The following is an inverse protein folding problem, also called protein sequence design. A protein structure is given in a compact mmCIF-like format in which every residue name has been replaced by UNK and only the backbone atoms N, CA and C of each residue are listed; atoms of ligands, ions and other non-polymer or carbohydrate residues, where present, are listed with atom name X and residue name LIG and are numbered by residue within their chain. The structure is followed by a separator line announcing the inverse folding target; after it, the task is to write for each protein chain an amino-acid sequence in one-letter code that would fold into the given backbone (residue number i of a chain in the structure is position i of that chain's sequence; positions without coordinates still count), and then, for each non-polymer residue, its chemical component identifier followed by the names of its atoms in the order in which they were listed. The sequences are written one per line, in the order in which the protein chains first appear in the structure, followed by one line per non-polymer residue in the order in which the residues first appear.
data_IF_842434820254
#
_entry.id   IF_842434820254
#
_cell.length_a   1.000
_cell.length_b   1.000
_cell.length_c   1.000
_cell.angle_alpha   90.00
_cell.angle_beta   90.00
_cell.angle_gamma   90.00
#
_symmetry.space_group_name_H-M   'P 1'
#
loop_
_entity.id
_entity.type
_entity.pdbx_description
1 polymer ?
#
# COMPACT_ATOMS: atom_id res chain seq x y z
N UNK A 1 42.98 13.42 -0.72
CA UNK A 1 41.89 12.17 -0.19
C UNK A 1 41.71 13.41 0.93
N UNK A 2 40.17 13.66 0.48
CA UNK A 2 39.47 14.79 1.56
C UNK A 2 38.50 13.86 2.77
N UNK A 3 38.59 13.31 4.10
CA UNK A 3 37.73 12.48 4.80
C UNK A 3 36.56 13.00 5.03
N UNK A 4 36.09 11.35 5.34
CA UNK A 4 34.49 11.51 5.06
C UNK A 4 33.45 12.36 6.00
N UNK A 5 32.64 13.80 4.98
CA UNK A 5 31.83 14.50 6.38
C UNK A 5 31.32 13.62 7.67
N UNK A 6 30.59 14.81 8.02
CA UNK A 6 30.13 13.55 9.51
C UNK A 6 28.95 13.16 9.39
N UNK A 7 28.50 12.18 9.56
CA UNK A 7 27.24 11.28 10.03
C UNK A 7 25.93 12.15 9.76
N UNK A 8 25.16 11.96 8.34
CA UNK A 8 24.15 12.53 7.97
C UNK A 8 23.28 11.69 9.43
N UNK A 9 22.54 12.79 10.62
CA UNK A 9 21.67 12.30 11.19
C UNK A 9 21.10 11.26 10.71
N UNK A 10 20.25 9.91 11.74
CA UNK A 10 19.21 9.40 10.87
C UNK A 10 17.67 9.97 10.91
N UNK A 11 17.78 11.32 11.30
CA UNK A 11 16.77 12.52 12.14
C UNK A 11 15.56 12.52 11.04
N UNK A 12 14.76 12.61 11.84
CA UNK A 12 13.39 12.51 11.60
C UNK A 12 13.20 14.14 10.62
N UNK A 13 13.35 14.27 9.79
CA UNK A 13 12.49 15.15 8.94
C UNK A 13 11.69 14.76 8.09
N UNK A 14 10.22 15.45 7.51
CA UNK A 14 9.66 15.48 6.46
C UNK A 14 9.46 16.47 5.54
N UNK A 15 9.60 15.77 4.07
CA UNK A 15 9.54 16.59 3.01
C UNK A 15 8.45 16.91 2.25
N UNK A 16 8.11 17.41 1.37
CA UNK A 16 6.57 17.80 0.35
C UNK A 16 7.07 18.08 -0.51
N UNK A 17 6.93 17.41 -1.45
CA UNK A 17 7.57 17.56 -2.98
C UNK A 17 6.89 16.81 -4.54
N UNK A 18 7.06 16.75 -5.42
CA UNK A 18 6.67 15.75 -6.35
C UNK A 18 7.94 14.54 -6.33
N UNK A 19 7.93 13.09 -5.83
CA UNK A 19 8.38 11.90 -6.15
C UNK A 19 9.42 12.16 -7.46
N UNK A 20 8.90 12.60 -8.58
CA UNK A 20 9.85 12.97 -10.02
C UNK A 20 9.28 14.19 -10.25
N UNK A 21 10.45 14.68 -10.19
CA UNK A 21 10.86 16.21 -10.42
C UNK A 21 10.53 16.51 -11.80
N UNK A 22 11.17 15.85 -12.59
CA UNK A 22 10.43 16.04 -14.43
C UNK A 22 9.56 15.72 -14.69
N UNK A 23 8.50 15.04 -14.07
CA UNK A 23 7.19 14.86 -14.14
C UNK A 23 6.12 15.39 -12.87
N UNK A 24 5.88 16.10 -12.65
CA UNK A 24 5.01 16.76 -11.45
C UNK A 24 3.66 16.26 -11.56
N UNK A 25 3.63 14.75 -11.18
CA UNK A 25 2.24 14.65 -11.44
C UNK A 25 1.13 14.94 -9.94
N UNK A 26 1.97 14.39 -8.99
CA UNK A 26 1.30 14.09 -7.68
C UNK A 26 2.47 14.61 -6.58
N UNK A 27 2.19 15.84 -5.36
CA UNK A 27 2.79 16.24 -4.20
C UNK A 27 2.66 15.14 -3.53
N UNK A 28 3.14 14.53 -2.94
CA UNK A 28 3.44 13.75 -1.43
C UNK A 28 4.30 14.34 -0.35
N UNK A 29 4.04 13.90 1.51
CA UNK A 29 4.31 14.02 2.49
C UNK A 29 5.32 12.86 2.55
N UNK A 30 6.67 12.84 2.88
CA UNK A 30 7.42 11.55 3.22
C UNK A 30 8.76 12.00 4.02
N UNK A 31 8.49 11.12 5.23
CA UNK A 31 10.31 11.13 5.52
C UNK A 31 11.42 10.94 5.18
N UNK A 32 12.66 12.10 5.72
CA UNK A 32 13.55 11.86 4.53
C UNK A 32 14.27 11.46 5.68
N UNK A 33 16.21 11.42 5.17
CA UNK A 33 16.43 10.23 6.11
C UNK A 33 16.92 8.83 5.86
N UNK A 34 17.03 8.51 6.81
CA UNK A 34 16.66 6.89 6.74
C UNK A 34 15.91 6.69 6.19
N UNK A 35 14.62 6.70 5.99
CA UNK A 35 13.71 6.33 5.64
C UNK A 35 13.86 6.49 4.10
N UNK A 36 14.24 7.92 3.79
CA UNK A 36 14.27 8.05 1.96
C UNK A 36 15.48 7.05 1.62
N UNK A 37 16.23 6.74 1.93
CA UNK A 37 17.82 6.10 1.88
C UNK A 37 16.90 4.21 1.35
N UNK A 38 16.74 4.01 2.51
CA UNK A 38 15.77 2.87 2.41
C UNK A 38 15.00 2.91 1.06
N UNK A 39 14.09 3.68 1.13
CA UNK A 39 12.65 3.55 0.07
C UNK A 39 13.59 3.56 -1.70
N UNK A 40 14.59 4.49 -1.67
CA UNK A 40 15.55 5.08 -2.74
C UNK A 40 15.84 3.51 -3.19
N UNK A 41 16.51 2.42 -2.21
CA UNK A 41 17.00 1.01 -2.34
C UNK A 41 16.11 0.47 -3.02
N UNK A 42 14.98 0.37 -2.67
CA UNK A 42 13.89 -0.42 -2.86
C UNK A 42 13.07 0.30 -4.60
N UNK A 43 13.28 1.39 -4.60
CA UNK A 43 13.19 1.94 -5.88
C UNK A 43 14.13 0.99 -7.04
N UNK A 44 15.33 1.19 -6.69
CA UNK A 44 16.09 0.58 -7.54
C UNK A 44 16.37 -0.64 -7.63
N UNK A 45 16.23 -2.00 -6.17
CA UNK A 45 15.40 -2.90 -6.86
C UNK A 45 14.79 -3.21 -7.46
N UNK A 46 13.26 -2.37 -7.30
CA UNK A 46 12.07 -2.84 -8.31
C UNK A 46 12.56 -2.20 -9.66
N UNK A 47 13.46 -1.33 -9.59
CA UNK A 47 13.52 -1.28 -10.89
C UNK A 47 14.39 -2.37 -12.21
N UNK A 48 15.50 -2.83 -11.13
CA UNK A 48 16.05 -3.84 -11.42
C UNK A 48 14.95 -5.16 -12.09
N UNK A 49 14.22 -5.31 -11.31
CA UNK A 49 13.47 -6.57 -11.71
C UNK A 49 12.70 -6.48 -12.83
N UNK A 50 12.11 -5.24 -13.05
CA UNK A 50 11.11 -4.69 -14.11
C UNK A 50 12.35 -4.51 -15.44
N UNK A 51 13.57 -3.90 -15.41
CA UNK A 51 14.70 -4.21 -16.57
C UNK A 51 14.65 -5.27 -16.90
N UNK A 52 14.66 -6.64 -15.69
CA UNK A 52 14.84 -7.68 -15.98
C UNK A 52 13.55 -8.50 -17.03
N UNK A 53 12.76 -7.86 -16.12
CA UNK A 53 11.69 -8.48 -17.38
C UNK A 53 11.10 -8.32 -18.41
N UNK A 54 11.80 -6.54 -18.93
CA UNK A 54 11.65 -6.59 -20.24
C UNK A 54 12.77 -7.20 -21.17
N UNK A 55 13.75 -7.18 -20.25
CA UNK A 55 15.06 -7.76 -21.33
C UNK A 55 14.35 -9.49 -21.58
N UNK A 56 14.00 -9.96 -20.86
CA UNK A 56 13.18 -11.26 -20.55
C UNK A 56 12.11 -11.13 -22.19
N UNK A 57 11.68 -9.64 -22.50
CA UNK A 57 10.33 -10.01 -23.31
C UNK A 57 8.84 -9.91 -22.56
N UNK A 58 8.71 -9.94 -21.36
CA UNK A 58 7.50 -10.11 -20.65
C UNK A 58 6.66 -8.91 -20.93
N UNK A 59 5.42 -8.86 -20.90
CA UNK A 59 4.57 -8.12 -20.34
C UNK A 59 4.26 -7.52 -18.98
N UNK A 60 4.60 -6.07 -18.59
CA UNK A 60 4.63 -6.12 -17.49
C UNK A 60 3.26 -5.27 -16.58
N UNK A 61 2.66 -5.70 -15.73
CA UNK A 61 1.26 -5.66 -15.18
C UNK A 61 1.88 -5.18 -13.77
N UNK A 62 1.44 -3.93 -13.42
CA UNK A 62 1.11 -3.31 -12.15
C UNK A 62 0.07 -3.92 -11.65
N UNK A 63 0.17 -4.70 -10.36
CA UNK A 63 -0.89 -5.03 -9.47
C UNK A 63 -1.12 -3.97 -8.40
N UNK A 64 -1.98 -2.61 -8.52
CA UNK A 64 -2.21 -1.87 -7.59
C UNK A 64 -3.33 -2.80 -6.12
N UNK A 65 -3.44 -3.20 -5.27
CA UNK A 65 -3.76 -3.81 -4.11
C UNK A 65 -3.93 -3.07 -2.59
N UNK A 66 -5.18 -3.42 -1.85
CA UNK A 66 -5.08 -2.07 -1.06
C UNK A 66 -4.70 -2.79 0.00
N UNK A 67 -3.00 -2.62 0.09
CA UNK A 67 -2.65 -3.68 1.21
C UNK A 67 -2.99 -3.02 2.92
N UNK A 68 -2.77 -1.50 2.57
CA UNK A 68 -3.20 -0.14 3.62
C UNK A 68 -4.77 0.14 3.15
N UNK A 69 -5.71 -0.43 3.82
CA UNK A 69 -6.94 0.41 3.15
C UNK A 69 -7.16 1.49 4.35
N UNK A 70 -7.84 2.67 4.09
CA UNK A 70 -8.50 3.39 5.36
C UNK A 70 -9.91 2.46 5.29
N UNK A 71 -10.56 1.72 4.43
CA UNK A 71 -11.85 1.34 5.14
C UNK A 71 -11.98 0.21 5.76
N UNK A 72 -10.50 0.24 6.70
CA UNK A 72 -10.34 -1.23 7.51
C UNK A 72 -9.70 -2.32 7.08
N UNK A 73 -10.05 -3.73 7.38
CA UNK A 73 -9.12 -4.53 6.92
C UNK A 73 -7.84 -4.86 7.73
N UNK A 74 -7.33 -6.01 7.50
CA UNK A 74 -5.96 -6.48 8.31
C UNK A 74 -5.04 -6.81 7.26
N UNK A 75 -4.34 -6.30 7.67
CA UNK A 75 -2.58 -6.09 6.71
C UNK A 75 -1.86 -7.66 6.16
N UNK A 76 -1.91 -8.82 7.02
CA UNK A 76 -1.91 -9.73 6.56
C UNK A 76 -2.57 -10.65 5.52
N UNK A 77 -3.91 -10.10 6.10
CA UNK A 77 -4.74 -10.51 5.19
C UNK A 77 -4.86 -9.91 3.60
N UNK A 78 -5.27 -9.08 3.77
CA UNK A 78 -4.72 -8.18 2.07
C UNK A 78 -2.96 -8.33 1.22
N UNK A 79 -2.61 -8.90 2.16
CA UNK A 79 -1.41 -9.19 1.49
C UNK A 79 -1.36 -11.16 1.05
N UNK A 80 -2.13 -11.50 1.98
CA UNK A 80 -2.31 -12.62 1.28
C UNK A 80 -3.54 -13.23 0.22
N UNK A 81 -4.54 -12.08 -0.23
CA UNK A 81 -5.38 -11.62 -1.19
C UNK A 81 -4.68 -11.03 -2.13
N UNK A 82 -3.80 -10.00 -1.75
CA UNK A 82 -2.88 -9.31 -3.69
C UNK A 82 -1.91 -10.92 -3.77
N UNK A 83 -1.34 -11.39 -3.08
CA UNK A 83 -0.51 -12.67 -3.66
C UNK A 83 -1.49 -13.60 -3.89
N UNK A 84 -2.28 -13.96 -4.11
CA UNK A 84 -3.51 -14.93 -4.29
C UNK A 84 -3.77 -14.60 -5.47
N UNK A 85 -4.10 -12.82 -5.97
CA UNK A 85 -4.12 -12.44 -7.52
C UNK A 85 -3.68 -12.40 -7.88
N UNK A 86 -2.42 -11.89 -7.66
CA UNK A 86 -0.95 -12.35 -8.23
C UNK A 86 -0.62 -13.46 -8.97
N UNK A 87 -1.27 -14.72 -8.26
CA UNK A 87 -0.85 -16.07 -8.49
C UNK A 87 -1.86 -16.30 -9.50
N UNK A 88 -3.22 -15.71 -9.57
CA UNK A 88 -4.21 -16.03 -10.02
C UNK A 88 -3.88 -15.54 -11.85
N UNK A 89 -3.43 -14.23 -11.83
CA UNK A 89 -3.10 -14.05 -12.81
C UNK A 89 -1.94 -13.76 -13.86
N UNK A 90 -1.15 -14.67 -13.61
CA UNK A 90 0.15 -15.75 -13.41
C UNK A 90 -0.58 -16.86 -14.25
N UNK A 91 -1.35 -16.93 -13.61
CA UNK A 91 -1.79 -18.76 -13.93
C UNK A 91 -2.74 -19.13 -15.20
N UNK A 92 -3.77 -17.69 -15.21
CA UNK A 92 -4.92 -17.31 -16.03
C UNK A 92 -4.24 -16.50 -17.78
N UNK A 93 -3.19 -15.23 -17.16
CA UNK A 93 -2.75 -14.90 -18.28
C UNK A 93 -1.72 -15.53 -18.76
N UNK A 94 -0.60 -16.30 -18.21
CA UNK A 94 0.22 -17.13 -18.52
C UNK A 94 1.41 -16.53 -18.24
N UNK A 95 2.54 -17.01 -18.72
CA UNK A 95 4.61 -16.92 -17.50
C UNK A 95 4.89 -15.77 -18.57
N UNK A 96 3.95 -15.29 -19.93
CA UNK A 96 4.71 -13.79 -20.81
C UNK A 96 4.33 -12.64 -19.36
N UNK A 97 3.33 -12.78 -18.84
CA UNK A 97 2.63 -11.77 -17.96
C UNK A 97 4.23 -11.73 -16.56
N UNK A 98 4.27 -10.76 -16.23
CA UNK A 98 5.25 -10.39 -14.90
C UNK A 98 4.17 -9.25 -14.07
N UNK A 99 3.69 -10.21 -13.24
CA UNK A 99 2.99 -9.38 -12.17
C UNK A 99 3.60 -8.19 -11.32
N UNK A 100 4.06 -6.87 -11.11
CA UNK A 100 4.53 -6.59 -10.07
C UNK A 100 3.83 -6.42 -8.94
N UNK A 101 3.44 -7.24 -7.91
CA UNK A 101 2.76 -7.46 -7.18
C UNK A 101 3.77 -6.52 -5.49
N UNK A 102 3.10 -5.27 -5.15
CA UNK A 102 3.92 -4.39 -4.37
C UNK A 102 3.72 -5.10 -2.92
N UNK A 103 3.31 -6.28 -2.34
CA UNK A 103 2.96 -7.32 -1.39
C UNK A 103 4.82 -7.64 -0.59
N UNK A 104 5.29 -7.44 -2.07
CA UNK A 104 7.30 -8.11 -2.22
C UNK A 104 7.54 -7.29 -1.69
N UNK A 105 7.61 -6.02 -1.67
CA UNK A 105 8.48 -4.57 -1.05
C UNK A 105 7.84 -3.85 -0.17
N UNK A 106 6.58 -3.87 0.59
CA UNK A 106 6.47 -3.25 1.82
C UNK A 106 6.17 -4.20 3.03
N UNK A 107 6.72 -3.19 3.86
CA UNK A 107 6.69 -3.67 5.71
C UNK A 107 5.76 -4.31 6.05
N UNK A 108 4.63 -4.42 5.40
CA UNK A 108 3.02 -5.13 5.41
C UNK A 108 3.53 -6.75 5.19
N UNK A 109 4.76 -7.28 4.69
CA UNK A 109 5.04 -8.30 4.47
C UNK A 109 6.27 -8.84 4.92
N UNK A 110 6.49 -10.29 5.26
CA UNK A 110 7.54 -10.77 5.66
C UNK A 110 8.96 -11.13 4.27
N UNK A 111 8.81 -10.33 3.28
CA UNK A 111 9.64 -10.16 2.40
C UNK A 111 9.87 -8.81 2.48
N UNK A 112 9.31 -7.83 2.77
CA UNK A 112 9.40 -6.63 2.30
C UNK A 112 10.10 -6.11 3.53
N UNK A 113 9.75 -6.66 4.66
CA UNK A 113 10.63 -6.65 5.97
C UNK A 113 11.90 -6.65 5.59
N UNK A 114 12.42 -8.09 5.45
CA UNK A 114 13.43 -8.27 5.19
C UNK A 114 14.08 -7.99 4.10
N UNK A 115 13.71 -7.44 3.26
CA UNK A 115 14.46 -6.42 2.50
C UNK A 115 14.73 -5.02 2.65
N UNK A 116 14.16 -4.44 3.47
CA UNK A 116 14.79 -3.25 4.45
C UNK A 116 15.06 -3.68 5.48
N UNK A 117 15.11 -4.76 5.82
CA UNK A 117 16.77 -4.89 6.54
C UNK A 117 17.58 -5.33 6.05
N UNK A 118 17.79 -5.69 4.81
CA UNK A 118 19.11 -5.66 4.14
C UNK A 118 19.71 -4.47 3.53
N UNK A 119 18.46 -3.73 3.05
CA UNK A 119 18.81 -2.17 2.67
C UNK A 119 19.52 -1.64 3.98
N UNK A 120 19.07 -1.81 5.35
CA UNK A 120 19.70 -1.11 6.19
C UNK A 120 21.09 -1.09 6.36
N UNK A 121 21.55 -2.74 6.40
CA UNK A 121 22.63 -3.63 6.81
C UNK A 121 23.38 -3.01 5.62
N UNK A 122 23.43 -3.13 4.18
CA UNK A 122 24.12 -2.44 3.03
C UNK A 122 23.80 -0.66 3.45
N UNK A 123 23.48 0.40 4.31
CA UNK A 123 23.32 1.50 4.85
C UNK A 123 24.23 1.32 5.77
N UNK A 124 24.87 0.49 6.42
CA UNK A 124 25.71 0.69 8.08
C UNK A 124 27.20 1.44 7.92
N UNK A 125 27.45 2.10 6.72
CA UNK A 125 28.86 2.75 6.77
C UNK A 125 28.11 4.18 6.92
N UNK A 126 26.57 4.66 6.44
CA UNK A 126 25.99 6.06 6.30
C UNK A 126 25.61 6.23 7.98
N UNK A 127 24.29 4.87 7.85
CA UNK A 127 23.43 4.92 9.63
C UNK A 127 24.36 3.42 10.42
N UNK A 128 25.53 3.55 10.85
CA UNK A 128 26.27 2.83 11.56
C UNK A 128 24.68 2.25 13.07
N UNK A 129 24.73 1.40 12.85
CA UNK A 129 24.09 0.34 13.96
C UNK A 129 22.03 0.05 14.24
N UNK A 130 21.74 1.19 13.08
CA UNK A 130 20.74 1.24 13.21
C UNK A 130 19.80 -0.03 12.11
N UNK A 131 19.00 -0.49 13.02
CA UNK A 131 18.11 -1.64 13.43
C UNK A 131 17.35 -1.30 12.55
N UNK A 132 16.17 -2.17 11.77
CA UNK A 132 14.55 -1.86 11.72
C UNK A 132 13.63 -1.28 12.81
N UNK A 133 13.87 -2.24 13.66
CA UNK A 133 13.19 -1.34 15.15
C UNK A 133 13.52 -0.67 15.35
N UNK A 134 14.78 0.00 15.54
CA UNK A 134 15.37 1.40 15.62
C UNK A 134 14.78 2.66 15.06
N UNK A 135 14.32 2.19 13.34
CA UNK A 135 14.12 2.78 12.72
C UNK A 135 12.57 3.01 12.58
N UNK A 136 11.82 2.20 12.92
CA UNK A 136 10.59 2.18 13.35
C UNK A 136 10.10 3.07 14.25
N UNK A 137 10.67 2.90 15.74
CA UNK A 137 10.80 3.87 17.18
C UNK A 137 10.69 5.26 16.73
N UNK A 138 12.11 5.33 15.99
CA UNK A 138 12.52 7.01 15.50
C UNK A 138 11.02 7.62 14.92
N UNK A 139 10.72 6.83 13.76
CA UNK A 139 9.35 7.61 12.62
C UNK A 139 8.82 6.35 12.14
N UNK A 140 7.48 6.04 11.82
CA UNK A 140 7.04 4.93 10.96
C UNK A 140 6.63 5.70 9.79
N UNK A 141 6.81 5.10 8.23
CA UNK A 141 6.52 5.34 6.99
C UNK A 141 5.28 5.38 7.29
N UNK A 142 4.85 6.29 6.58
CA UNK A 142 3.02 6.81 6.35
C UNK A 142 2.86 6.68 4.83
N UNK A 143 1.77 6.63 4.21
CA UNK A 143 1.30 6.74 2.86
C UNK A 143 1.79 7.12 1.83
N UNK A 144 2.21 8.40 2.28
CA UNK A 144 3.12 9.36 1.32
C UNK A 144 4.69 9.27 1.23
N UNK A 145 4.81 8.34 2.22
CA UNK A 145 6.33 7.28 2.22
C UNK A 145 6.59 6.45 0.84
N UNK A 146 5.13 5.48 0.83
CA UNK A 146 5.07 4.57 -0.26
C UNK A 146 4.49 5.14 -1.20
N UNK A 147 3.75 6.16 -1.46
CA UNK A 147 3.47 6.80 -2.92
C UNK A 147 4.47 7.43 -3.38
N UNK A 148 5.71 8.09 -2.51
CA UNK A 148 6.75 8.12 -3.25
C UNK A 148 7.55 7.34 -3.83
N UNK A 149 7.84 6.60 -3.34
CA UNK A 149 8.08 4.87 -4.11
C UNK A 149 7.75 4.65 -4.94
N UNK A 150 6.95 4.59 -4.83
CA UNK A 150 5.81 3.70 -6.01
C UNK A 150 5.51 4.56 -7.00
N UNK A 151 5.50 6.27 -6.90
CA UNK A 151 5.78 7.24 -8.03
C UNK A 151 6.81 7.09 -8.39
N UNK A 152 8.17 7.33 -7.92
CA UNK A 152 9.20 6.85 -8.58
C UNK A 152 9.13 5.82 -9.90
N UNK A 153 8.59 4.21 -9.09
CA UNK A 153 8.59 3.00 -9.80
C UNK A 153 7.51 3.31 -11.35
N UNK A 154 6.67 3.80 -10.86
CA UNK A 154 5.75 3.88 -11.99
C UNK A 154 6.04 5.10 -13.24
N UNK A 155 6.64 5.89 -12.84
CA UNK A 155 6.55 6.83 -13.63
C UNK A 155 8.11 7.16 -14.20
N UNK A 156 9.15 6.88 -13.78
CA UNK A 156 10.30 6.44 -14.21
C UNK A 156 10.78 5.36 -15.19
N UNK A 157 11.17 5.79 -16.28
CA UNK A 157 11.50 4.66 -17.34
C UNK A 157 12.74 4.88 -18.14
N UNK A 158 13.71 5.35 -17.20
CA UNK A 158 14.33 6.10 -18.00
C UNK A 158 15.70 4.72 -18.23
N UNK A 159 15.35 3.67 -17.42
CA UNK A 159 16.19 2.36 -17.44
C UNK A 159 15.68 1.46 -18.25
N UNK A 160 14.61 1.44 -19.20
CA UNK A 160 14.37 0.46 -20.23
C UNK A 160 13.80 1.43 -21.04
N UNK A 161 13.41 2.59 -21.36
CA UNK A 161 13.00 3.27 -22.73
C UNK A 161 13.95 3.36 -23.31
N UNK A 162 13.29 2.90 -24.97
CA UNK A 162 14.39 3.47 -25.69
C UNK A 162 14.86 4.65 -25.81
N UNK A 163 15.85 4.68 -26.97
CA UNK A 163 16.62 5.80 -26.90
C UNK A 163 15.85 7.00 -27.20
N UNK A 164 14.67 6.93 -28.00
CA UNK A 164 13.81 8.44 -28.54
C UNK A 164 12.65 8.45 -27.46
N UNK A 165 12.61 7.47 -26.39
CA UNK A 165 11.55 7.62 -24.59
C UNK A 165 12.27 8.13 -23.98
N UNK A 166 13.74 7.89 -23.65
CA UNK A 166 14.72 7.95 -22.58
C UNK A 166 14.26 9.58 -21.89
N UNK A 167 14.19 9.68 -20.82
CA UNK A 167 14.11 10.74 -19.78
C UNK A 167 12.47 11.67 -19.77
N UNK A 168 11.69 10.79 -20.90
CA UNK A 168 10.40 11.15 -20.75
C UNK A 168 9.56 10.99 -19.28
N UNK A 169 9.99 9.96 -18.40
CA UNK A 169 9.42 9.61 -17.20
C UNK A 169 7.74 9.72 -17.56
N UNK A 170 7.29 8.69 -18.67
CA UNK A 170 6.05 8.23 -18.82
C UNK A 170 5.64 6.99 -18.35
N UNK A 171 6.90 6.09 -17.25
CA UNK A 171 6.15 5.14 -17.23
C UNK A 171 6.12 4.04 -18.35
N UNK A 172 6.83 3.99 -19.24
CA UNK A 172 7.32 3.17 -20.31
C UNK A 172 7.55 2.16 -19.87
N UNK A 173 7.52 1.41 -18.25
CA UNK A 173 7.95 0.01 -17.86
C UNK A 173 6.62 -0.69 -17.52
N UNK A 174 5.15 -0.26 -17.77
CA UNK A 174 4.15 -0.98 -18.07
C UNK A 174 3.31 -0.89 -18.88
N UNK A 175 2.99 -2.33 -19.62
CA UNK A 175 2.04 -2.60 -20.40
C UNK A 175 0.56 -2.38 -19.70
N UNK A 176 0.35 -2.92 -18.86
CA UNK A 176 -1.08 -2.60 -18.04
C UNK A 176 -1.00 -2.57 -16.15
N UNK A 177 -2.32 -1.52 -15.70
CA UNK A 177 -2.81 -1.50 -14.33
C UNK A 177 -3.33 -2.98 -14.12
N UNK A 178 -3.42 -3.44 -12.67
CA UNK A 178 -4.39 -4.47 -12.45
C UNK A 178 -5.18 -3.62 -11.30
N UNK A 179 -6.28 -3.23 -11.19
CA UNK A 179 -6.70 -3.16 -9.64
C UNK A 179 -7.63 -3.87 -8.69
N UNK A 180 -7.13 -4.50 -8.05
CA UNK A 180 -7.93 -5.13 -7.49
C UNK A 180 -9.41 -5.48 -6.82
N UNK A 181 -10.12 -5.91 -6.92
CA UNK A 181 -11.63 -5.61 -7.23
C UNK A 181 -12.38 -7.02 -6.12
N UNK A 182 -13.85 -6.46 -5.94
CA UNK A 182 -14.48 -7.64 -4.42
C UNK A 182 -14.50 -8.80 -5.58
N UNK A 183 -14.49 -9.42 -6.47
CA UNK A 183 -14.62 -10.27 -6.94
C UNK A 183 -13.32 -11.18 -6.70
N UNK A 184 -11.90 -10.37 -6.89
CA UNK A 184 -10.40 -10.75 -6.92
C UNK A 184 -10.50 -11.33 -5.12
N UNK A 185 -11.34 -10.69 -4.11
CA UNK A 185 -11.51 -11.05 -2.66
C UNK A 185 -12.07 -11.99 -2.27
N UNK A 186 -13.27 -12.21 -3.09
CA UNK A 186 -14.26 -13.59 -2.79
C UNK A 186 -13.65 -14.66 -3.72
N UNK A 187 -13.43 -14.54 -4.63
CA UNK A 187 -12.11 -15.59 -4.89
C UNK A 187 -11.45 -16.60 -4.34
N UNK A 188 -10.60 -15.43 -3.43
CA UNK A 188 -9.80 -15.51 -2.32
C UNK A 188 -10.12 -15.96 -1.24
N UNK A 189 -11.08 -16.17 -0.89
CA UNK A 189 -12.04 -16.41 0.29
C UNK A 189 -12.65 -17.93 -0.43
N UNK A 190 -12.90 -18.28 -1.30
CA UNK A 190 -13.12 -19.37 -1.76
C UNK A 190 -12.48 -20.23 -1.80
N UNK A 191 -11.30 -19.85 -2.53
CA UNK A 191 -10.35 -20.40 -2.70
C UNK A 191 -9.69 -21.30 -0.76
N UNK A 192 -9.53 -20.31 -0.13
CA UNK A 192 -8.77 -20.53 1.08
C UNK A 192 -10.12 -21.20 1.50
N UNK A 193 -11.57 -21.55 1.65
CA UNK A 193 -12.06 -22.41 2.78
C UNK A 193 -13.10 -23.14 2.24
N UNK A 194 -13.53 -23.99 2.62
CA UNK A 194 -14.74 -25.25 1.65
C UNK A 194 -15.81 -24.70 2.39
N UNK A 195 -15.93 -23.46 2.71
CA UNK A 195 -17.45 -23.15 3.18
C UNK A 195 -18.41 -22.63 2.31
N UNK A 196 -19.63 -22.62 1.96
CA UNK A 196 -20.72 -23.42 1.15
C UNK A 196 -20.91 -21.56 0.51
N UNK A 197 -20.73 -20.60 1.26
CA UNK A 197 -21.49 -18.86 1.33
C UNK A 197 -20.19 -18.30 1.81
N UNK A 198 -20.57 -17.27 1.36
CA UNK A 198 -19.28 -16.09 1.19
C UNK A 198 -18.37 -16.00 2.76
N UNK A 199 -20.18 -15.94 3.72
CA UNK A 199 -19.66 -15.53 5.15
C UNK A 199 -19.03 -17.36 5.68
N UNK A 200 -19.59 -17.81 5.36
CA UNK A 200 -18.81 -19.00 5.74
C UNK A 200 -17.40 -19.52 5.46
N UNK A 201 -17.01 -18.99 4.09
CA UNK A 201 -15.85 -19.00 3.64
C UNK A 201 -14.58 -17.83 4.98
N UNK A 202 -15.93 -16.83 4.84
CA UNK A 202 -14.79 -15.80 5.94
C UNK A 202 -14.66 -16.43 7.16
N UNK A 203 -15.47 -16.80 7.67
CA UNK A 203 -15.98 -17.50 9.10
C UNK A 203 -14.32 -18.46 9.15
N UNK A 204 -14.60 -19.42 8.07
CA UNK A 204 -13.26 -20.85 8.74
C UNK A 204 -12.10 -19.64 8.48
N UNK A 205 -11.55 -19.12 7.10
CA UNK A 205 -10.65 -18.42 6.99
C UNK A 205 -10.16 -17.72 8.10
N UNK A 206 -10.84 -17.08 9.09
CA UNK A 206 -11.04 -16.38 10.42
C UNK A 206 -10.56 -17.45 11.27
N UNK A 207 -11.19 -18.47 11.80
CA UNK A 207 -11.10 -19.19 12.86
C UNK A 207 -9.81 -20.04 12.71
N UNK A 208 -9.08 -20.44 11.36
CA UNK A 208 -8.03 -20.80 10.77
C UNK A 208 -7.19 -20.10 11.14
N UNK A 209 -6.93 -18.95 10.90
CA UNK A 209 -5.99 -18.15 10.92
C UNK A 209 -5.83 -17.43 12.71
N UNK A 210 -6.95 -17.39 13.36
CA UNK A 210 -6.87 -17.09 14.79
C UNK A 210 -6.48 -17.95 15.60
N UNK A 211 -6.01 -19.21 15.13
CA UNK A 211 -5.70 -20.55 15.36
C UNK A 211 -4.01 -20.79 14.72
N UNK A 212 -3.96 -20.29 13.94
CA UNK A 212 -2.44 -21.11 13.12
C UNK A 212 -1.46 -19.46 12.97
N UNK A 213 -1.98 -18.61 13.00
CA UNK A 213 -1.20 -17.27 13.05
C UNK A 213 -0.89 -16.80 14.46
N UNK A 214 0.42 -16.71 15.03
CA UNK A 214 0.00 -16.16 16.24
C UNK A 214 0.24 -14.15 15.91
N UNK A 215 0.87 -13.82 14.67
CA UNK A 215 0.47 -12.74 14.57
C UNK A 215 -1.17 -11.95 14.43
N UNK A 216 -1.84 -12.86 13.57
CA UNK A 216 -3.61 -12.42 13.31
C UNK A 216 -4.06 -13.10 14.86
N UNK A 217 -3.67 -13.77 15.77
CA UNK A 217 -4.40 -13.89 16.56
C UNK A 217 -4.25 -12.68 18.06
N UNK A 218 -2.79 -12.03 18.00
CA UNK A 218 -2.36 -11.09 18.80
C UNK A 218 -3.01 -9.87 18.63
N UNK A 219 -3.40 -9.78 16.86
CA UNK A 219 -4.13 -8.74 16.49
C UNK A 219 -5.58 -8.36 16.46
N UNK A 220 -6.33 -9.64 16.95
CA UNK A 220 -7.74 -10.15 17.68
C UNK A 220 -8.13 -9.80 19.09
N UNK A 221 -6.76 -10.76 19.31
CA UNK A 221 -7.19 -11.08 20.79
C UNK A 221 -6.19 -10.36 21.99
N UNK A 222 -5.41 -9.12 21.51
CA UNK A 222 -5.19 -7.80 22.55
C UNK A 222 -5.60 -6.17 22.70
N UNK A 223 -5.86 -5.88 23.84
CA UNK A 223 -6.56 -4.46 24.00
C UNK A 223 -5.24 -3.91 24.17
N UNK A 224 -5.16 -2.74 23.54
CA UNK A 224 -4.21 -1.33 24.81
C UNK A 224 -5.42 -0.97 25.31
N UNK A 225 -4.32 -0.67 26.49
CA UNK A 225 -5.00 -0.30 28.15
C UNK A 225 -4.60 1.33 27.82
N UNK A 226 -5.44 2.25 28.67
CA UNK A 226 -5.11 3.72 28.33
C UNK A 226 -3.48 4.18 28.85
N UNK A 227 -2.41 3.28 29.15
CA UNK A 227 -1.28 3.25 29.78
C UNK A 227 0.31 2.29 28.61
N UNK A 228 -0.55 2.45 27.28
CA UNK A 228 0.21 1.85 26.02
C UNK A 228 0.57 0.76 26.33
N UNK A 229 -0.10 0.13 27.15
CA UNK A 229 0.32 -1.61 27.17
C UNK A 229 -1.03 -2.16 27.06
N UNK A 230 -0.10 -3.12 26.23
CA UNK A 230 -1.27 -4.49 25.25
C UNK A 230 -1.13 -5.36 26.78
N UNK A 231 -2.96 -5.99 26.67
CA UNK A 231 -3.08 -6.94 27.35
C UNK A 231 -3.89 -7.83 26.50
N UNK A 232 -3.72 -9.40 27.04
CA UNK A 232 -4.63 -10.25 26.59
C UNK A 232 -5.86 -10.04 26.69
N UNK A 233 -7.00 -10.00 25.64
CA UNK A 233 -8.49 -10.28 26.21
C UNK A 233 -9.07 -11.40 26.51
N UNK A 234 -9.36 -11.36 27.46
CA UNK A 234 -10.38 -12.24 28.39
C UNK A 234 -11.42 -12.57 28.06
N UNK A 235 -11.94 -12.95 27.52
CA UNK A 235 -13.53 -13.29 26.88
C UNK A 235 -14.67 -13.45 28.17
N UNK A 236 -14.15 -13.78 29.39
CA UNK A 236 -15.04 -14.21 29.91
C UNK A 236 -15.45 -12.73 30.76
N UNK A 237 -15.02 -11.54 30.53
CA UNK A 237 -14.81 -10.29 30.63
C UNK A 237 -16.33 -9.43 29.63
N UNK A 238 -16.86 -8.61 29.99
CA UNK A 238 -17.70 -8.35 29.06
C UNK A 238 -17.13 -7.27 28.34
N UNK A 239 -16.40 -6.76 28.42
CA UNK A 239 -16.12 -5.72 28.14
C UNK A 239 -14.82 -6.18 26.85
N UNK A 240 -13.97 -7.41 26.94
CA UNK A 240 -13.24 -8.05 26.42
C UNK A 240 -13.99 -8.58 25.25
N UNK A 241 -14.78 -9.35 25.61
CA UNK A 241 -15.66 -10.01 24.59
C UNK A 241 -16.18 -9.17 23.71
N UNK A 242 -16.53 -7.82 24.10
CA UNK A 242 -17.52 -6.81 23.39
C UNK A 242 -16.46 -6.10 22.21
N UNK A 243 -15.08 -5.90 22.67
CA UNK A 243 -14.03 -5.59 22.24
C UNK A 243 -13.22 -6.47 21.20
N UNK A 244 -13.38 -8.08 21.29
CA UNK A 244 -13.14 -8.76 20.04
C UNK A 244 -13.80 -9.60 19.12
N UNK A 245 -15.54 -8.95 19.54
CA UNK A 245 -16.64 -9.09 18.73
C UNK A 245 -16.62 -8.03 17.76
N UNK A 246 -16.63 -6.74 18.42
CA UNK A 246 -16.35 -5.19 17.47
C UNK A 246 -15.64 -5.56 16.47
N UNK A 247 -13.95 -5.95 16.75
CA UNK A 247 -13.29 -6.57 15.74
C UNK A 247 -13.42 -6.90 14.64
N UNK A 248 -13.94 -8.37 15.29
CA UNK A 248 -13.98 -9.13 14.34
C UNK A 248 -14.84 -8.91 13.38
N UNK A 249 -16.43 -8.15 13.79
CA UNK A 249 -17.32 -7.84 12.86
C UNK A 249 -16.51 -6.72 12.04
N UNK A 250 -15.93 -5.81 12.07
CA UNK A 250 -15.07 -4.78 11.76
C UNK A 250 -14.28 -5.71 10.23
N UNK A 251 -13.42 -6.78 11.08
CA UNK A 251 -13.31 -7.61 9.77
C UNK A 251 -14.04 -8.22 8.98
N UNK A 252 -15.35 -8.65 9.21
CA UNK A 252 -16.30 -9.73 8.28
C UNK A 252 -17.07 -8.47 6.92
N UNK A 253 -17.10 -7.23 7.99
CA UNK A 253 -17.77 -6.09 7.23
C UNK A 253 -16.59 -5.57 6.25
N UNK A 254 -15.71 -5.37 6.25
CA UNK A 254 -14.28 -4.87 5.43
C UNK A 254 -14.35 -5.98 4.19
N UNK A 255 -14.24 -7.28 4.40
CA UNK A 255 -13.66 -7.94 3.46
C UNK A 255 -15.11 -8.73 2.68
N UNK A 256 -16.22 -8.36 3.08
CA UNK A 256 -17.53 -8.44 2.50
C UNK A 256 -18.21 -8.02 1.57
N UNK A 257 -17.84 -6.35 1.96
CA UNK A 257 -18.58 -5.05 1.04
C UNK A 257 -17.52 -4.28 0.85
N UNK A 258 -16.40 -4.19 0.94
CA UNK A 258 -15.32 -2.86 1.48
C UNK A 258 -14.36 -3.24 0.69
N UNK A 259 -13.60 -4.42 0.63
CA UNK A 259 -12.12 -5.32 0.20
C UNK A 259 -11.99 -4.98 -1.37
N UNK A 260 -10.89 -3.52 -1.63
CA UNK A 260 -11.15 -3.37 -3.11
C UNK A 260 -10.29 -1.99 -3.40
N UNK A 261 -9.46 -2.03 -4.18
CA UNK A 261 -8.59 -0.70 -4.78
C UNK A 261 -9.58 0.55 -4.88
N UNK A 262 -10.93 0.34 -4.40
CA UNK A 262 -12.44 1.49 -4.26
C UNK A 262 -12.00 2.16 -3.00
N UNK A 263 -11.72 1.88 -1.67
CA UNK A 263 -11.41 1.94 -0.58
C UNK A 263 -10.33 1.94 -0.25
N UNK A 264 -9.03 2.03 -0.97
CA UNK A 264 -7.66 2.32 -0.72
C UNK A 264 -7.05 3.67 -1.54
N UNK A 265 -6.37 4.33 -0.66
CA UNK A 265 -5.88 5.83 -0.91
C UNK A 265 -4.37 5.73 -1.87
N UNK A 266 -4.01 4.33 -2.25
CA UNK A 266 -3.04 4.50 -2.62
C UNK A 266 -2.91 3.95 -3.59
N UNK A 267 -4.18 3.05 -4.34
CA UNK A 267 -4.95 2.96 -5.30
C UNK A 267 -5.65 4.11 -6.16
N UNK A 268 -5.90 4.94 -5.18
CA UNK A 268 -6.44 6.33 -5.62
C UNK A 268 -5.55 7.22 -6.68
N UNK A 269 -4.35 7.02 -5.73
CA UNK A 269 -2.85 7.97 -6.41
C UNK A 269 -2.15 7.50 -7.25
N UNK A 270 -2.62 5.82 -7.38
CA UNK A 270 -2.10 5.08 -8.49
C UNK A 270 -3.01 4.87 -9.61
N UNK A 271 -3.94 5.22 -9.58
CA UNK A 271 -5.36 5.56 -10.25
C UNK A 271 -4.74 7.15 -11.04
N UNK A 272 -4.98 8.20 -10.43
CA UNK A 272 -4.29 9.66 -10.71
C UNK A 272 -2.88 9.71 -11.45
N UNK A 273 -2.22 8.71 -10.96
CA UNK A 273 -1.14 8.65 -11.62
C UNK A 273 -0.87 8.17 -13.08
N UNK A 274 -1.74 6.70 -13.35
CA UNK A 274 -1.76 6.32 -14.60
C UNK A 274 -2.84 7.28 -15.37
N UNK A 275 -3.65 8.27 -14.67
CA UNK A 275 -4.80 8.61 -15.96
C UNK A 275 -3.79 9.83 -16.75
N UNK A 276 -2.88 10.56 -15.79
CA UNK A 276 -2.24 11.19 -16.20
C UNK A 276 -0.72 10.74 -16.46
N UNK A 277 -0.31 9.86 -16.73
CA UNK A 277 0.31 9.21 -17.56
C UNK A 277 -0.25 9.28 -19.04
N UNK A 278 -0.94 8.34 -18.95
CA UNK A 278 -1.99 7.93 -20.51
C UNK A 278 -2.42 9.25 -21.05
N UNK A 279 -3.05 10.89 -20.36
CA UNK A 279 -3.30 11.83 -20.88
C UNK A 279 -1.95 12.58 -21.60
N UNK A 280 -1.04 12.35 -20.75
CA UNK A 280 1.04 12.49 -21.38
C UNK A 280 0.98 12.21 -22.41
N UNK A 281 0.92 10.75 -22.70
CA UNK A 281 1.25 9.72 -23.71
C UNK A 281 0.66 10.05 -25.30
N UNK A 282 -0.87 10.43 -25.00
CA UNK A 282 -1.46 10.96 -25.96
C UNK A 282 -0.98 12.06 -26.24
N UNK A 283 -0.38 12.58 -25.85
CA UNK A 283 0.25 14.11 -26.56
C UNK A 283 1.79 14.53 -26.63
N UNK A 284 2.03 13.16 -26.67
CA UNK A 284 3.33 13.12 -27.01
C UNK A 284 3.91 12.26 -28.43
N UNK A 285 4.74 12.84 -28.98
CA UNK A 285 4.68 12.26 -30.46
C UNK A 285 5.26 10.83 -30.42
N UNK A 286 5.69 10.45 -29.62
CA UNK A 286 7.02 9.18 -29.30
C UNK A 286 5.85 7.89 -29.25
N UNK A 287 4.64 8.61 -28.01
CA UNK A 287 3.96 7.81 -27.68
C UNK A 287 2.61 7.47 -28.73
N UNK A 288 1.76 8.30 -28.53
CA UNK A 288 0.75 8.52 -28.96
C UNK A 288 -0.45 7.54 -28.29
N UNK A 289 -1.58 7.74 -28.64
CA UNK A 289 -2.54 6.88 -28.52
C UNK A 289 -2.48 5.15 -28.06
N UNK A 290 -1.81 4.76 -29.37
CA UNK A 290 -1.63 3.50 -29.04
C UNK A 290 -0.53 2.59 -28.04
N UNK A 291 0.03 3.29 -27.30
CA UNK A 291 0.98 3.42 -26.64
C UNK A 291 0.55 3.85 -25.07
N UNK A 292 -0.87 4.00 -25.12
CA UNK A 292 -1.04 4.05 -23.84
C UNK A 292 -1.23 2.78 -22.43
N UNK A 293 -0.98 3.10 -21.68
CA UNK A 293 -0.83 2.03 -20.43
C UNK A 293 -2.61 1.38 -19.93
N UNK A 294 -3.00 -0.20 -20.53
CA UNK A 294 -3.92 -0.31 -20.40
C UNK A 294 -4.33 -0.18 -18.48
N UNK A 295 -5.64 -0.65 -18.27
CA UNK A 295 -6.13 -0.62 -17.39
C UNK A 295 -7.02 -1.82 -16.96
N UNK A 296 -7.21 -2.46 -15.82
CA UNK A 296 -7.92 -3.63 -15.71
C UNK A 296 -8.60 -3.37 -14.17
N UNK A 297 -9.65 -3.75 -13.36
CA UNK A 297 -10.18 -3.68 -12.90
C UNK A 297 -11.19 -5.25 -12.34
N UNK A 298 -10.91 -5.62 -11.17
CA UNK A 298 -11.72 -7.13 -10.87
C UNK A 298 -11.69 -7.96 -12.13
N UNK A 299 -11.02 -7.86 -12.96
CA UNK A 299 -10.73 -9.42 -13.90
C UNK A 299 -11.24 -8.35 -15.14
N UNK A 300 -11.35 -7.02 -15.31
CA UNK A 300 -12.45 -6.93 -16.48
C UNK A 300 -11.32 -5.63 -17.28
N UNK A 301 -11.32 -5.64 -18.61
CA UNK A 301 -10.24 -4.36 -19.02
C UNK A 301 -11.47 -3.36 -19.38
N UNK A 302 -10.83 -2.01 -18.39
CA UNK A 302 -11.39 -0.74 -18.20
C UNK A 302 -12.15 -0.43 -19.70
N UNK A 303 -12.97 0.53 -19.92
CA UNK A 303 -13.76 1.11 -21.35
C UNK A 303 -12.49 2.23 -21.53
N UNK A 304 -12.33 2.93 -22.32
CA UNK A 304 -12.06 4.03 -22.90
C UNK A 304 -12.65 5.38 -21.89
N UNK A 305 -13.60 5.82 -21.57
CA UNK A 305 -14.94 6.65 -20.96
C UNK A 305 -13.79 6.19 -19.45
N UNK A 306 -13.75 4.80 -18.55
CA UNK A 306 -13.48 4.35 -17.47
C UNK A 306 -11.73 5.12 -17.26
N UNK A 307 -11.30 4.75 -18.02
CA UNK A 307 -9.50 5.24 -17.90
C UNK A 307 -9.20 6.94 -17.98
N UNK A 308 -10.27 7.50 -18.74
CA UNK A 308 -10.24 9.28 -18.93
C UNK A 308 -10.47 10.10 -17.49
N UNK A 309 -10.89 9.32 -16.69
CA UNK A 309 -11.51 10.38 -14.93
C UNK A 309 -10.42 9.80 -14.49
N UNK A 310 -9.80 11.03 -13.67
CA UNK A 310 -9.64 10.87 -12.46
C UNK A 310 -10.68 10.67 -11.11
N UNK A 311 -9.90 10.30 -10.55
CA UNK A 311 -10.88 9.64 -9.15
C UNK A 311 -10.59 10.18 -7.76
N UNK A 312 -10.99 10.34 -6.96
CA UNK A 312 -10.74 11.07 -5.45
C UNK A 312 -9.22 11.34 -5.15
N UNK A 313 -8.58 12.27 -4.50
CA UNK A 313 -6.95 12.57 -4.24
C UNK A 313 -7.19 11.28 -2.70
N UNK A 314 -5.98 10.67 -2.98
CA UNK A 314 -5.71 9.29 -1.78
C UNK A 314 -4.58 10.13 -1.02
N UNK A 315 -3.62 9.95 -0.93
CA UNK A 315 -2.39 10.57 0.35
C UNK A 315 -2.03 11.91 -0.42
N UNK A 316 -1.78 12.30 -1.87
CA UNK A 316 -1.65 13.68 -2.36
C UNK A 316 -1.76 14.70 -1.87
N UNK A 317 -1.35 15.33 -1.87
CA UNK A 317 -1.19 17.41 -1.27
C UNK A 317 -1.87 17.90 -2.41
N UNK A 318 -3.13 18.79 -2.38
CA UNK A 318 -3.79 19.49 -2.85
C UNK A 318 -2.62 20.45 -2.70
N UNK A 319 -2.02 21.50 -3.46
CA UNK A 319 -1.51 22.87 -3.71
C UNK A 319 -2.48 24.10 -4.21
N UNK A 320 -3.00 24.95 -3.98
CA UNK A 320 -3.34 26.17 -4.26
C UNK A 320 -1.77 26.61 -4.52
N UNK A 321 -2.08 27.85 -5.06
CA UNK A 321 -1.04 28.74 -5.59
C UNK A 321 -0.66 29.62 -4.40
N UNK A 322 0.62 29.82 -3.79
CA UNK A 322 0.79 30.79 -3.03
C UNK A 322 -0.24 32.09 -2.39
N UNK A 323 -1.10 31.60 -1.57
CA UNK A 323 -2.19 32.61 -1.17
C UNK A 323 -3.23 32.61 -0.63
N UNK A 324 -3.79 31.76 -0.20
CA UNK A 324 -5.43 31.72 0.36
C UNK A 324 -5.04 30.69 1.69
N UNK A 325 -5.77 31.05 2.78
CA UNK A 325 -5.69 30.31 3.61
C UNK A 325 -6.77 29.51 4.23
N UNK A 326 -6.74 28.01 3.62
CA UNK A 326 -7.94 26.88 4.27
C UNK A 326 -7.42 26.26 5.65
N UNK A 327 -8.46 26.30 6.11
CA UNK A 327 -8.25 25.66 7.87
C UNK A 327 -7.87 23.60 7.83
N UNK A 328 -6.98 23.26 8.24
CA UNK A 328 -6.83 22.38 8.89
C UNK A 328 -8.10 21.46 9.08
N UNK A 329 -8.40 19.72 8.54
CA UNK A 329 -8.50 18.62 9.53
C UNK A 329 -7.40 17.36 9.39
N UNK A 330 -6.86 17.82 10.04
CA UNK A 330 -5.85 16.50 10.34
C UNK A 330 -6.80 15.96 10.68
N UNK A 331 -7.11 14.49 10.21
CA UNK A 331 -8.01 13.30 10.81
C UNK A 331 -6.87 12.31 11.14
N UNK A 332 -7.17 12.19 12.28
CA UNK A 332 -6.36 10.81 12.97
C UNK A 332 -6.53 9.76 12.85
N UNK A 333 -5.55 8.70 13.01
CA UNK A 333 -5.48 7.05 12.49
C UNK A 333 -6.82 6.87 13.40
N UNK A 334 -7.52 5.63 12.87
CA UNK A 334 -8.83 5.24 13.33
C UNK A 334 -8.63 4.19 14.69
N UNK A 335 -7.63 4.29 14.89
CA UNK A 335 -7.50 2.93 16.58
C UNK A 335 -7.15 4.31 17.71
N UNK A 336 -7.99 5.07 17.69
CA UNK A 336 -8.34 5.55 18.88
C UNK A 336 -9.09 5.03 20.08
N UNK A 337 -8.89 5.30 21.67
CA UNK A 337 -9.30 4.18 22.41
C UNK A 337 -10.95 3.91 21.84
N UNK A 338 -11.11 2.59 22.45
CA UNK A 338 -12.72 2.31 22.89
C UNK A 338 -13.35 3.34 23.57
N UNK A 339 -14.64 3.82 22.89
CA UNK A 339 -15.34 4.61 23.78
C UNK A 339 -15.85 3.84 25.27
N UNK A 340 -15.71 4.67 26.33
CA UNK A 340 -16.13 3.79 27.44
C UNK A 340 -18.05 3.76 27.05
N UNK A 341 -18.22 2.27 28.26
CA UNK A 341 -19.65 2.08 28.34
C UNK A 341 -20.31 3.22 29.01
N UNK A 342 -21.43 3.74 28.23
CA UNK A 342 -22.26 4.52 28.93
C UNK A 342 -22.59 4.03 30.75
N UNK A 343 -22.01 4.82 31.57
CA UNK A 343 -22.87 5.02 32.75
C UNK A 343 -24.21 4.76 32.67
N UNK A 344 -24.98 3.50 33.46
CA UNK A 344 -26.56 3.45 33.96
C UNK A 344 -26.44 4.34 35.30
N UNK A 345 -26.84 5.27 34.85
CA UNK A 345 -27.38 6.46 35.73
C UNK A 345 -28.70 5.77 36.54
N UNK A 346 -28.60 4.97 37.42
CA UNK A 346 -29.52 4.34 38.24
C UNK A 346 -30.04 5.73 39.18
N UNK A 347 -30.90 5.77 38.92
CA UNK A 347 -31.99 6.63 39.48
C UNK A 347 -32.78 6.02 40.70
N UNK A 348 -31.72 6.00 41.81
CA UNK A 348 -32.37 5.58 42.98
C UNK A 348 -33.22 7.12 43.92
N UNK A 349 -34.04 7.16 44.13
CA UNK A 349 -34.81 8.74 44.51
C UNK A 349 -35.99 8.72 44.94
N UNK A 350 -36.58 8.32 46.07
CA UNK A 350 -37.98 8.43 46.82
C UNK A 350 -39.12 7.44 45.98
#
# INVERSE_FOLDING_TARGET
MSAPSPSTPAGTGTETGFPVPGRPIIRFTWNTGAWLDVFDRHVQLIKSDLARAHAEGRIVVYLSCPISSRGGGHFGTNVDIANDTARWLSQTWGERFFVLNPTAYQLESKEGTGLISRHLEALRGTYPGLTLEKLLALARPAGGDYMRMWSRVLIEDDYIAARRRRGRDLGGAFDAYYFQGPTDVRRFFAHASSGQSLSGQMEEYFARKYTTSREFYLDFATADTDHDRQHLLDLTRVEDATAYEARRRAFFTYYSVRASAAFSLGSHDEWNTLFRLNQARRADPDYGPGEEIAAFFDGRQLTLGDTEQPTVPGYGKTGEPPGVRAGRAEVAWPYGAVPAPASQSGSAGA
#
